data_IF_816926741245
#
_entry.id   IF_816926741245
#
_cell.length_a   1.000
_cell.length_b   1.000
_cell.length_c   1.000
_cell.angle_alpha   90.00
_cell.angle_beta   90.00
_cell.angle_gamma   90.00
#
_symmetry.space_group_name_H-M   'P 1'
#
loop_
_entity.id
_entity.type
_entity.pdbx_description
1 polymer ?
#
# COMPACT_ATOMS: atom_id res chain seq x y z
N UNK A 1 -71.73 -2.82 -3.72
CA UNK A 1 -72.51 -1.42 -4.29
C UNK A 1 -71.66 -0.44 -3.22
N UNK A 2 -70.87 0.30 -3.63
CA UNK A 2 -70.06 1.41 -2.47
C UNK A 2 -71.52 2.50 -2.28
N UNK A 3 -71.55 2.53 -0.70
CA UNK A 3 -72.44 3.63 -0.60
C UNK A 3 -71.92 4.92 -1.08
N UNK A 4 -72.89 5.69 -1.97
CA UNK A 4 -72.63 6.67 -2.41
C UNK A 4 -72.94 7.72 -1.43
N UNK A 5 -71.91 8.89 -1.07
CA UNK A 5 -72.17 10.11 0.00
C UNK A 5 -73.67 10.77 -0.57
N UNK A 6 -74.38 10.31 0.56
CA UNK A 6 -75.78 11.25 0.34
C UNK A 6 -75.92 12.19 1.31
N UNK A 7 -76.67 13.06 1.19
CA UNK A 7 -76.83 13.92 2.31
C UNK A 7 -78.60 14.12 2.40
N UNK A 8 -79.21 13.85 3.34
CA UNK A 8 -80.52 14.12 4.08
C UNK A 8 -80.86 15.17 4.13
N UNK A 9 -81.50 15.73 3.51
CA UNK A 9 -82.55 16.58 3.50
C UNK A 9 -84.29 16.96 3.82
N UNK A 10 -84.73 16.89 5.12
CA UNK A 10 -85.73 15.91 5.41
C UNK A 10 -86.10 14.45 5.28
N UNK A 11 -87.05 14.26 4.50
CA UNK A 11 -87.33 12.78 4.09
C UNK A 11 -87.39 12.28 3.18
N UNK A 12 -86.09 12.50 2.56
CA UNK A 12 -85.83 12.59 0.98
C UNK A 12 -84.14 12.27 1.28
N UNK A 13 -84.00 11.34 0.63
CA UNK A 13 -81.82 10.76 0.41
C UNK A 13 -81.83 11.24 -0.56
N UNK A 14 -80.68 12.08 -1.15
CA UNK A 14 -80.46 12.37 -2.20
C UNK A 14 -78.62 11.80 -2.32
N UNK A 15 -78.55 11.28 -3.85
CA UNK A 15 -76.97 10.51 -3.98
C UNK A 15 -76.35 11.95 -4.69
N UNK A 16 -75.28 11.79 -4.61
CA UNK A 16 -74.23 12.42 -5.14
C UNK A 16 -73.98 11.54 -6.43
N UNK A 17 -73.98 12.31 -7.45
CA UNK A 17 -73.27 11.67 -9.01
C UNK A 17 -72.21 11.97 -9.64
N UNK A 18 -71.56 11.26 -9.54
CA UNK A 18 -69.84 11.35 -10.32
C UNK A 18 -69.52 12.83 -10.88
N UNK A 19 -70.02 13.79 -10.55
CA UNK A 19 -69.48 15.43 -11.54
C UNK A 19 -69.51 16.48 -10.33
N UNK A 20 -70.33 16.22 -9.15
CA UNK A 20 -71.06 17.36 -8.29
C UNK A 20 -69.81 17.98 -7.39
N UNK A 21 -69.62 19.54 -7.54
CA UNK A 21 -69.13 20.08 -6.51
C UNK A 21 -69.96 20.76 -5.68
N UNK A 22 -69.18 20.05 -4.27
CA UNK A 22 -70.67 19.97 -2.73
C UNK A 22 -69.36 21.50 -2.78
N UNK A 23 -70.34 22.37 -2.83
CA UNK A 23 -70.09 23.69 -1.51
C UNK A 23 -70.34 23.30 -0.22
N UNK A 24 -69.37 23.57 1.24
CA UNK A 24 -69.26 23.09 2.52
C UNK A 24 -69.05 24.54 2.82
N UNK A 25 -69.95 24.95 3.72
CA UNK A 25 -69.97 25.92 4.56
C UNK A 25 -68.84 25.63 5.78
N UNK A 26 -68.82 24.90 6.28
CA UNK A 26 -68.19 24.28 7.78
C UNK A 26 -66.85 23.68 7.67
N UNK A 27 -65.55 24.31 7.73
CA UNK A 27 -64.66 23.72 7.59
C UNK A 27 -64.48 22.16 8.38
N UNK A 28 -64.97 22.05 9.54
CA UNK A 28 -65.26 21.24 10.02
C UNK A 28 -65.46 19.81 9.62
N UNK A 29 -66.68 20.28 9.10
CA UNK A 29 -67.48 19.26 8.22
C UNK A 29 -66.39 18.60 7.02
N UNK A 30 -66.38 19.49 6.58
CA UNK A 30 -65.16 18.64 5.43
C UNK A 30 -63.61 18.08 5.82
N UNK A 31 -63.37 18.54 7.16
CA UNK A 31 -62.10 17.97 8.13
C UNK A 31 -63.11 16.12 8.75
N UNK A 32 -64.08 16.75 9.27
CA UNK A 32 -64.51 15.23 9.64
C UNK A 32 -64.87 14.05 8.51
N UNK A 33 -65.26 14.63 7.44
CA UNK A 33 -64.97 13.45 6.42
C UNK A 33 -64.12 13.08 5.80
N UNK A 34 -62.88 14.02 6.15
CA UNK A 34 -61.20 13.40 5.90
C UNK A 34 -60.49 12.10 7.03
N UNK A 35 -61.59 12.54 8.44
CA UNK A 35 -60.72 11.72 9.55
C UNK A 35 -61.97 11.37 10.70
N UNK A 36 -62.54 10.11 10.46
CA UNK A 36 -63.55 9.97 11.85
C UNK A 36 -62.97 9.96 12.97
N UNK A 37 -63.70 10.50 14.08
CA UNK A 37 -63.39 11.02 15.17
C UNK A 37 -62.83 9.79 16.40
N UNK A 38 -62.41 8.60 15.46
CA UNK A 38 -61.61 7.68 16.15
C UNK A 38 -59.99 7.32 15.64
N UNK A 39 -59.41 8.33 14.77
CA UNK A 39 -58.11 8.22 14.20
C UNK A 39 -58.04 7.47 13.70
N UNK A 40 -57.66 7.62 12.03
CA UNK A 40 -57.07 6.77 11.17
C UNK A 40 -56.99 7.28 9.77
N UNK A 41 -56.77 7.45 8.66
CA UNK A 41 -56.25 7.55 7.34
C UNK A 41 -58.10 7.64 6.76
N UNK A 42 -58.28 9.31 5.92
CA UNK A 42 -59.62 9.47 5.06
C UNK A 42 -59.96 7.95 4.69
N UNK A 43 -60.93 7.51 5.05
CA UNK A 43 -61.82 6.66 3.79
C UNK A 43 -62.52 6.83 2.81
N UNK A 44 -62.29 8.42 2.39
CA UNK A 44 -63.23 9.35 0.95
C UNK A 44 -62.00 9.69 0.18
N UNK A 45 -61.93 8.40 -0.73
CA UNK A 45 -60.52 8.24 -2.08
C UNK A 45 -60.97 9.61 -3.03
N UNK A 46 -62.45 9.91 -3.40
CA UNK A 46 -63.03 10.30 -4.38
C UNK A 46 -63.04 11.81 -4.69
N UNK A 47 -62.61 12.52 -3.37
CA UNK A 47 -62.45 14.24 -3.81
C UNK A 47 -61.09 14.53 -4.59
N UNK A 48 -60.98 15.02 -5.77
CA UNK A 48 -60.13 15.45 -6.21
C UNK A 48 -59.21 17.01 -6.45
N UNK A 49 -60.36 17.51 -6.17
CA UNK A 49 -59.57 19.47 -5.78
C UNK A 49 -60.94 19.74 -4.91
N UNK A 50 -60.09 20.51 -4.13
CA UNK A 50 -60.78 21.26 -3.24
C UNK A 50 -60.42 22.80 -3.04
N UNK A 51 -61.22 23.57 -3.45
CA UNK A 51 -61.00 24.82 -3.58
C UNK A 51 -61.44 25.53 -2.50
N UNK A 52 -61.12 26.68 -1.09
CA UNK A 52 -61.29 27.65 -0.29
C UNK A 52 -60.86 28.35 -0.36
N UNK A 53 -62.10 29.41 0.01
CA UNK A 53 -61.81 30.93 0.03
C UNK A 53 -61.52 30.92 1.53
N UNK A 54 -60.21 31.74 1.93
CA UNK A 54 -59.26 32.16 3.32
C UNK A 54 -59.64 33.50 3.51
N UNK A 55 -60.24 33.44 4.95
CA UNK A 55 -60.22 34.94 5.79
C UNK A 55 -58.99 35.54 6.53
N UNK A 56 -57.32 34.89 6.02
CA UNK A 56 -56.65 35.51 6.66
C UNK A 56 -55.38 34.17 6.16
N UNK A 57 -53.90 35.04 6.57
CA UNK A 57 -52.66 33.89 6.05
C UNK A 57 -52.37 32.45 6.77
N UNK A 58 -52.88 33.29 8.21
CA UNK A 58 -52.30 31.44 9.15
C UNK A 58 -53.49 30.89 8.88
N UNK A 59 -54.60 31.42 9.21
CA UNK A 59 -55.68 30.62 9.26
C UNK A 59 -55.67 29.86 7.41
N UNK A 60 -55.22 29.72 7.04
CA UNK A 60 -54.94 29.05 5.04
C UNK A 60 -53.95 28.20 5.06
N UNK A 61 -52.46 28.72 5.96
CA UNK A 61 -51.52 27.82 6.20
C UNK A 61 -52.13 26.50 7.22
N UNK A 62 -52.87 26.93 7.86
CA UNK A 62 -53.31 25.92 9.35
C UNK A 62 -54.38 25.04 8.71
N UNK A 63 -55.45 25.00 7.77
CA UNK A 63 -56.04 24.53 7.15
C UNK A 63 -55.41 23.84 6.03
N UNK A 64 -54.19 24.41 4.86
CA UNK A 64 -54.26 23.17 4.45
C UNK A 64 -53.00 22.58 5.01
N UNK A 65 -52.32 22.76 6.18
CA UNK A 65 -51.55 21.37 6.84
C UNK A 65 -52.15 20.57 7.77
N UNK A 66 -53.93 20.84 7.81
CA UNK A 66 -54.79 19.80 8.38
C UNK A 66 -55.13 19.09 7.25
N UNK A 67 -55.38 19.54 6.21
CA UNK A 67 -55.94 19.01 5.19
C UNK A 67 -54.68 17.59 4.59
N UNK A 68 -53.82 18.33 4.64
CA UNK A 68 -52.55 17.48 4.32
C UNK A 68 -52.41 16.21 4.93
N UNK A 69 -52.38 16.39 6.25
CA UNK A 69 -51.75 15.50 7.01
C UNK A 69 -52.67 14.42 7.23
N UNK A 70 -54.07 14.75 6.96
CA UNK A 70 -55.45 13.93 6.92
C UNK A 70 -55.51 13.27 5.97
N UNK A 71 -54.98 13.43 4.92
CA UNK A 71 -55.28 13.11 3.42
C UNK A 71 -53.96 12.03 3.34
N UNK A 72 -52.07 12.49 3.83
CA UNK A 72 -51.61 11.35 3.25
C UNK A 72 -51.05 11.92 1.48
N UNK A 73 -49.87 11.29 1.04
CA UNK A 73 -49.05 11.78 0.32
C UNK A 73 -49.49 12.39 -1.06
N UNK A 74 -50.89 11.92 -1.57
CA UNK A 74 -51.18 12.17 -3.15
C UNK A 74 -51.80 13.70 -3.13
N UNK A 75 -52.16 14.60 -2.06
CA UNK A 75 -52.30 15.84 -1.72
C UNK A 75 -51.23 16.85 -2.23
N UNK A 76 -51.42 17.83 -2.77
CA UNK A 76 -50.80 19.11 -2.86
C UNK A 76 -51.87 20.02 -2.52
N UNK A 77 -51.54 21.01 -1.77
CA UNK A 77 -52.00 21.93 -1.41
C UNK A 77 -51.60 23.58 -1.57
N UNK A 78 -52.07 24.13 -2.03
CA UNK A 78 -51.63 25.35 -2.33
C UNK A 78 -52.52 26.76 -1.87
N UNK A 79 -51.80 27.43 -0.81
CA UNK A 79 -52.73 28.75 -0.35
C UNK A 79 -52.15 29.90 -1.37
N UNK A 80 -52.44 30.68 -2.00
CA UNK A 80 -52.70 32.01 -1.57
C UNK A 80 -53.06 33.03 -1.16
N UNK A 81 -52.54 34.19 -0.54
CA UNK A 81 -53.09 35.52 0.69
C UNK A 81 -51.69 35.99 -0.04
N UNK A 82 -52.68 37.38 -0.26
CA UNK A 82 -51.98 38.77 -0.37
C UNK A 82 -50.88 39.09 -1.59
N UNK A 83 -50.58 38.27 -2.10
CA UNK A 83 -49.77 37.70 -3.41
C UNK A 83 -48.49 36.63 -3.40
N UNK A 84 -48.73 35.96 -1.98
CA UNK A 84 -47.37 35.31 -1.60
C UNK A 84 -48.64 33.88 -1.46
N UNK A 85 -47.63 32.83 -2.13
CA UNK A 85 -48.23 31.52 -2.28
C UNK A 85 -47.40 30.27 -1.88
N UNK A 86 -48.11 29.69 -0.44
CA UNK A 86 -47.46 28.74 -0.18
C UNK A 86 -48.15 27.08 -0.20
N UNK A 87 -47.01 26.24 -1.04
CA UNK A 87 -46.99 24.86 -1.38
C UNK A 87 -46.70 23.90 -0.36
N UNK A 88 -47.75 23.68 0.04
CA UNK A 88 -47.74 22.16 1.42
C UNK A 88 -47.93 20.98 0.38
N UNK A 89 -47.53 19.61 0.88
CA UNK A 89 -46.96 18.35 0.20
C UNK A 89 -47.26 17.54 1.35
N UNK A 90 -47.51 16.09 1.65
CA UNK A 90 -46.95 15.22 2.73
C UNK A 90 -46.01 14.68 2.19
N UNK A 91 -44.87 14.12 3.05
CA UNK A 91 -43.64 13.44 3.15
C UNK A 91 -42.88 13.85 3.66
N UNK A 92 -42.16 12.83 4.14
CA UNK A 92 -40.27 12.68 5.05
C UNK A 92 -39.67 13.29 4.02
N UNK A 93 -39.58 14.89 4.47
CA UNK A 93 -38.18 15.30 3.92
C UNK A 93 -36.49 14.60 4.81
N UNK A 94 -36.36 13.72 3.74
CA UNK A 94 -34.71 13.23 3.95
C UNK A 94 -34.34 13.43 3.32
N UNK A 95 -33.15 15.10 3.92
CA UNK A 95 -32.40 15.78 3.61
C UNK A 95 -31.54 14.16 3.99
N UNK A 96 -30.59 14.48 2.97
CA UNK A 96 -29.67 12.83 3.15
C UNK A 96 -29.07 13.78 3.95
N UNK A 97 -28.64 12.60 4.96
CA UNK A 97 -27.64 13.58 6.27
C UNK A 97 -26.20 13.45 5.69
N UNK A 98 -25.96 13.63 4.64
CA UNK A 98 -24.20 13.63 4.28
C UNK A 98 -23.71 14.26 5.63
N UNK A 99 -23.57 15.16 6.00
CA UNK A 99 -23.42 15.77 7.07
C UNK A 99 -22.70 15.01 8.54
N UNK A 100 -23.21 13.93 8.55
CA UNK A 100 -22.79 13.22 10.02
C UNK A 100 -22.62 11.91 10.14
N UNK A 101 -22.68 11.36 8.28
CA UNK A 101 -22.78 10.14 8.80
C UNK A 101 -20.84 9.36 7.83
N UNK A 102 -20.55 8.60 8.68
CA UNK A 102 -19.03 8.39 8.10
C UNK A 102 -19.29 7.80 6.81
N UNK A 103 -20.07 6.99 6.72
CA UNK A 103 -20.15 6.44 4.93
C UNK A 103 -19.84 7.18 3.71
N UNK A 104 -19.63 8.33 3.83
CA UNK A 104 -19.71 9.46 2.66
C UNK A 104 -17.98 9.32 2.37
N UNK A 105 -17.53 9.55 3.48
CA UNK A 105 -16.10 10.02 3.42
C UNK A 105 -14.89 8.28 3.06
N UNK A 106 -15.85 7.39 3.30
CA UNK A 106 -15.30 6.35 2.86
C UNK A 106 -14.97 5.79 1.39
N UNK A 107 -15.82 6.21 0.51
CA UNK A 107 -15.79 5.52 -0.94
C UNK A 107 -15.29 7.11 -1.51
N UNK A 108 -14.92 8.73 -0.63
CA UNK A 108 -14.62 9.70 -1.00
C UNK A 108 -12.87 9.05 -1.07
N UNK A 109 -12.09 8.46 0.29
CA UNK A 109 -11.09 8.37 0.28
C UNK A 109 -10.33 7.58 -0.21
N UNK A 110 -11.33 6.43 -0.63
CA UNK A 110 -10.62 5.18 -1.62
C UNK A 110 -10.60 5.91 -3.37
N UNK A 111 -11.43 7.03 -3.42
CA UNK A 111 -11.15 7.12 -4.94
C UNK A 111 -10.12 8.40 -4.85
N UNK A 112 -9.49 9.11 -4.04
CA UNK A 112 -8.69 9.57 -3.56
C UNK A 112 -7.45 9.05 -3.93
N UNK A 113 -7.65 8.03 -2.86
CA UNK A 113 -6.03 7.40 -2.69
C UNK A 113 -5.96 6.58 -4.23
N UNK A 114 -6.97 5.73 -4.88
CA UNK A 114 -6.98 5.17 -5.95
C UNK A 114 -5.98 6.43 -7.29
N UNK A 115 -7.13 8.30 -7.41
CA UNK A 115 -6.13 8.56 -7.92
C UNK A 115 -4.25 9.08 -7.49
N UNK A 116 -4.31 9.09 -6.51
CA UNK A 116 -2.83 8.92 -5.79
C UNK A 116 -2.37 8.21 -6.48
N UNK A 117 -2.38 6.62 -5.90
CA UNK A 117 -2.09 5.43 -6.73
C UNK A 117 -1.32 5.38 -8.17
N UNK A 118 -2.55 5.69 -8.79
CA UNK A 118 -2.48 5.85 -10.22
C UNK A 118 -1.29 6.87 -10.90
N UNK A 119 -1.85 8.13 -10.06
CA UNK A 119 -0.37 9.05 -10.67
C UNK A 119 0.77 8.71 -10.58
N UNK A 120 1.02 8.10 -9.13
CA UNK A 120 2.49 7.43 -8.85
C UNK A 120 2.95 6.33 -9.20
N UNK A 121 1.89 5.85 -10.43
CA UNK A 121 2.52 4.01 -11.07
C UNK A 121 2.63 4.94 -12.21
N UNK A 122 2.29 5.74 -12.93
CA UNK A 122 2.68 6.55 -14.24
C UNK A 122 3.68 7.38 -14.28
N UNK A 123 4.46 7.60 -13.04
CA UNK A 123 5.48 8.79 -12.95
C UNK A 123 6.53 7.42 -13.18
N UNK A 124 6.57 6.35 -12.37
CA UNK A 124 7.28 5.04 -12.59
C UNK A 124 7.68 4.62 -13.81
N UNK A 125 6.81 4.74 -14.49
CA UNK A 125 6.69 4.33 -15.84
C UNK A 125 7.33 5.90 -16.78
N UNK A 126 7.46 6.74 -16.58
CA UNK A 126 7.96 8.36 -17.07
C UNK A 126 9.65 8.58 -16.56
N UNK A 127 9.66 8.21 -15.43
CA UNK A 127 11.04 7.84 -15.17
C UNK A 127 12.01 7.93 -16.25
N UNK A 128 11.92 7.50 -17.47
CA UNK A 128 12.83 7.79 -18.56
C UNK A 128 13.05 9.08 -19.15
N UNK A 129 11.70 9.34 -19.32
CA UNK A 129 11.64 10.82 -20.03
C UNK A 129 12.22 11.99 -19.10
N UNK A 130 12.21 11.95 -17.61
CA UNK A 130 13.06 12.58 -16.87
C UNK A 130 14.61 12.71 -16.88
N UNK A 131 15.14 11.37 -17.12
CA UNK A 131 16.57 11.36 -17.96
C UNK A 131 16.50 11.78 -18.96
N UNK A 132 15.83 11.51 -20.23
CA UNK A 132 16.29 12.27 -21.54
C UNK A 132 16.37 13.91 -21.06
N UNK A 133 15.44 14.64 -19.91
CA UNK A 133 15.50 15.98 -20.48
C UNK A 133 16.19 16.36 -19.57
N UNK A 134 17.12 15.64 -18.33
CA UNK A 134 18.33 15.86 -17.95
C UNK A 134 19.67 15.58 -18.82
N UNK A 135 19.60 14.87 -19.71
CA UNK A 135 20.76 14.86 -20.81
C UNK A 135 20.86 15.82 -21.30
N UNK A 136 19.19 16.42 -21.28
CA UNK A 136 19.45 17.53 -22.34
C UNK A 136 20.04 18.76 -21.77
N UNK A 137 20.03 18.36 -20.39
CA UNK A 137 20.37 20.10 -19.70
C UNK A 137 19.49 20.59 -19.03
N UNK A 138 17.99 20.39 -19.08
CA UNK A 138 17.09 21.04 -18.24
C UNK A 138 17.03 21.25 -16.52
N UNK A 139 16.93 21.77 -16.40
CA UNK A 139 17.01 22.46 -14.46
C UNK A 139 15.69 21.48 -14.16
N UNK A 140 16.43 20.80 -12.69
CA UNK A 140 14.91 19.84 -12.00
C UNK A 140 13.34 20.48 -11.96
N UNK A 141 14.01 21.83 -11.57
CA UNK A 141 12.92 22.95 -11.19
C UNK A 141 11.92 23.25 -12.74
N UNK A 142 12.25 22.77 -14.14
CA UNK A 142 11.79 23.06 -15.13
C UNK A 142 10.95 21.86 -15.23
N UNK A 143 12.03 20.91 -15.02
CA UNK A 143 10.99 19.48 -15.26
C UNK A 143 9.83 19.30 -14.62
N UNK A 144 9.86 19.52 -13.07
CA UNK A 144 8.76 19.73 -12.06
C UNK A 144 7.67 20.60 -12.64
N UNK A 145 7.93 21.92 -13.07
CA UNK A 145 6.60 22.56 -13.70
C UNK A 145 6.10 22.32 -14.34
N UNK A 146 6.67 21.05 -15.93
CA UNK A 146 5.93 20.42 -16.58
C UNK A 146 5.13 19.67 -16.07
N UNK A 147 5.76 18.98 -15.43
CA UNK A 147 4.60 17.45 -14.30
C UNK A 147 3.42 18.67 -13.49
N UNK A 148 3.72 19.49 -12.84
CA UNK A 148 2.57 20.26 -12.05
C UNK A 148 1.79 20.75 -13.24
N UNK A 149 2.28 20.81 -14.32
CA UNK A 149 1.34 21.84 -15.46
C UNK A 149 0.72 20.68 -15.91
N UNK A 150 1.11 19.32 -16.11
CA UNK A 150 0.02 18.10 -16.71
C UNK A 150 -0.50 17.27 -15.44
N UNK A 151 -0.55 17.75 -14.15
CA UNK A 151 -1.16 16.99 -13.28
C UNK A 151 -2.61 18.54 -13.11
N UNK A 152 -2.40 19.35 -13.65
CA UNK A 152 -3.65 20.50 -13.33
C UNK A 152 -4.18 19.98 -14.49
N UNK A 153 -3.78 19.83 -15.68
CA UNK A 153 -4.65 19.76 -16.84
C UNK A 153 -5.76 18.52 -16.96
N UNK A 154 -5.01 17.39 -16.03
CA UNK A 154 -5.66 16.04 -15.72
C UNK A 154 -6.71 16.54 -14.66
N UNK A 155 -6.22 17.30 -13.37
CA UNK A 155 -7.24 17.47 -12.77
C UNK A 155 -8.36 18.22 -13.48
N UNK A 156 -8.20 19.50 -14.25
CA UNK A 156 -9.40 19.99 -14.37
C UNK A 156 -9.98 19.26 -15.56
N UNK A 157 -10.04 18.68 -16.63
CA UNK A 157 -10.72 17.67 -17.66
C UNK A 157 -11.02 16.45 -16.80
N UNK A 158 -10.23 15.64 -15.80
CA UNK A 158 -11.11 14.71 -14.54
C UNK A 158 -12.32 15.48 -13.82
N UNK A 159 -12.16 16.41 -13.07
CA UNK A 159 -13.21 17.15 -12.71
C UNK A 159 -14.01 17.67 -13.69
N UNK A 160 -14.05 17.85 -14.71
CA UNK A 160 -15.11 18.64 -15.52
C UNK A 160 -15.80 17.37 -16.12
N UNK A 161 -15.28 16.07 -16.66
CA UNK A 161 -15.65 14.50 -16.78
C UNK A 161 -16.68 13.97 -15.62
N UNK A 162 -16.20 14.28 -14.88
CA UNK A 162 -16.64 13.67 -13.35
C UNK A 162 -17.90 14.43 -13.11
N UNK A 163 -17.73 15.95 -13.29
CA UNK A 163 -19.26 16.91 -12.79
C UNK A 163 -20.42 16.13 -14.39
N UNK A 164 -19.66 16.28 -15.08
CA UNK A 164 -20.93 16.63 -16.60
C UNK A 164 -21.82 14.92 -15.66
N UNK A 165 -20.59 13.31 -16.08
CA UNK A 165 -21.06 12.38 -15.57
C UNK A 165 -22.23 12.51 -14.03
N UNK A 166 -21.75 13.04 -12.91
CA UNK A 166 -22.26 13.24 -12.06
C UNK A 166 -23.77 13.64 -12.13
N UNK A 167 -23.97 14.91 -12.74
CA UNK A 167 -25.12 15.38 -13.28
C UNK A 167 -26.14 14.43 -14.63
N UNK A 168 -25.55 13.78 -15.33
CA UNK A 168 -25.96 12.68 -16.40
C UNK A 168 -26.67 11.64 -15.70
N UNK A 169 -25.91 10.88 -13.89
CA UNK A 169 -26.15 10.24 -13.11
C UNK A 169 -27.60 10.10 -12.24
N UNK A 170 -27.25 11.62 -12.25
CA UNK A 170 -28.26 12.38 -11.38
C UNK A 170 -29.61 12.85 -12.20
N UNK A 171 -29.69 13.03 -13.44
CA UNK A 171 -30.69 12.61 -14.18
C UNK A 171 -31.56 11.69 -14.48
N UNK A 172 -30.58 10.75 -14.57
CA UNK A 172 -31.11 9.22 -14.96
C UNK A 172 -31.56 8.73 -13.27
N UNK A 173 -31.07 9.12 -12.46
CA UNK A 173 -31.44 8.70 -10.96
C UNK A 173 -33.27 9.40 -10.78
N UNK A 174 -33.05 10.31 -11.14
CA UNK A 174 -34.32 11.68 -10.88
C UNK A 174 -35.55 10.90 -11.57
N UNK A 175 -35.04 10.17 -12.63
CA UNK A 175 -36.04 9.59 -13.97
C UNK A 175 -36.61 8.16 -13.58
N UNK A 176 -35.56 7.34 -12.98
CA UNK A 176 -36.05 6.21 -12.17
C UNK A 176 -36.73 6.60 -11.05
N UNK A 177 -36.38 7.12 -10.17
CA UNK A 177 -37.15 7.98 -9.04
C UNK A 177 -38.53 8.06 -9.02
N UNK A 178 -38.65 9.02 -10.13
CA UNK A 178 -40.00 9.48 -10.56
C UNK A 178 -40.91 8.12 -10.91
N UNK A 179 -40.37 7.21 -11.23
CA UNK A 179 -41.46 6.22 -11.53
C UNK A 179 -41.97 5.44 -10.52
N UNK A 180 -41.09 5.33 -8.92
CA UNK A 180 -41.35 4.97 -7.96
C UNK A 180 -41.76 6.40 -6.85
N UNK A 181 -42.94 6.99 -7.37
CA UNK A 181 -43.35 8.03 -6.85
C UNK A 181 -42.14 8.83 -5.97
N UNK A 182 -40.58 9.16 -5.66
CA UNK A 182 -39.85 9.78 -5.05
C UNK A 182 -39.44 11.16 -5.96
N UNK A 183 -39.86 12.32 -4.93
CA UNK A 183 -39.11 13.56 -5.67
C UNK A 183 -38.28 14.01 -5.05
N UNK A 184 -36.49 13.78 -6.00
CA UNK A 184 -35.47 14.01 -6.05
C UNK A 184 -35.50 15.66 -5.97
N UNK A 185 -35.10 16.36 -5.25
CA UNK A 185 -34.81 17.73 -5.36
C UNK A 185 -33.77 18.48 -5.69
N UNK A 186 -33.28 18.51 -7.12
CA UNK A 186 -31.68 19.15 -7.62
C UNK A 186 -31.24 20.32 -6.49
N UNK A 187 -30.75 20.07 -5.53
CA UNK A 187 -30.26 21.38 -4.69
C UNK A 187 -28.64 21.47 -5.60
N UNK A 188 -29.12 22.11 -6.76
CA UNK A 188 -27.58 23.19 -7.68
C UNK A 188 -27.30 24.19 -7.20
N UNK A 189 -26.45 24.32 -5.95
CA UNK A 189 -25.72 25.54 -5.80
C UNK A 189 -24.29 25.37 -6.10
N UNK A 190 -24.63 26.85 -7.26
CA UNK A 190 -23.22 27.10 -7.90
C UNK A 190 -21.90 27.01 -7.24
N UNK A 191 -21.99 26.80 -6.24
CA UNK A 191 -20.47 26.95 -5.44
C UNK A 191 -20.32 25.20 -5.02
N UNK A 192 -20.82 24.19 -5.30
CA UNK A 192 -20.59 23.15 -5.19
C UNK A 192 -19.73 22.26 -6.15
N UNK A 193 -19.90 22.61 -7.40
CA UNK A 193 -19.42 22.41 -8.73
C UNK A 193 -17.67 22.96 -8.72
N UNK A 194 -18.18 24.27 -8.33
CA UNK A 194 -16.76 25.06 -8.27
C UNK A 194 -15.55 24.14 -7.33
N UNK A 195 -16.33 23.86 -6.22
CA UNK A 195 -15.19 22.85 -5.03
C UNK A 195 -15.26 21.81 -5.21
N UNK A 196 -16.13 20.68 -6.13
CA UNK A 196 -15.75 19.71 -6.94
C UNK A 196 -14.53 19.62 -7.66
N UNK A 197 -14.80 20.81 -8.21
CA UNK A 197 -13.54 21.16 -9.34
C UNK A 197 -12.13 21.42 -8.83
N UNK A 198 -12.23 21.94 -7.80
CA UNK A 198 -11.35 22.80 -7.09
C UNK A 198 -10.23 21.74 -6.37
N UNK A 199 -11.66 20.70 -5.18
CA UNK A 199 -11.14 19.25 -5.10
C UNK A 199 -9.95 18.69 -6.05
N UNK A 200 -10.63 18.67 -7.35
CA UNK A 200 -9.94 17.43 -7.82
C UNK A 200 -8.76 17.74 -8.55
N UNK A 201 -8.81 19.11 -8.60
CA UNK A 201 -7.20 19.90 -9.01
C UNK A 201 -6.19 19.36 -7.70
N UNK A 202 -6.78 19.88 -6.79
CA UNK A 202 -5.94 19.71 -5.08
C UNK A 202 -5.61 18.19 -5.32
N UNK A 203 -6.42 17.58 -6.03
CA UNK A 203 -5.86 15.77 -5.52
C UNK A 203 -5.40 15.66 -6.83
N UNK A 204 -5.11 15.92 -7.82
CA UNK A 204 -3.99 15.72 -8.98
C UNK A 204 -2.83 16.19 -8.70
N UNK A 205 -2.65 17.77 -8.23
CA UNK A 205 -1.71 18.33 -7.62
C UNK A 205 -1.08 17.31 -6.37
N UNK A 206 -1.70 16.89 -5.61
CA UNK A 206 -0.89 16.13 -4.09
C UNK A 206 -0.37 15.04 -5.16
N UNK A 207 -0.85 14.15 -5.87
CA UNK A 207 -0.72 13.03 -6.19
C UNK A 207 0.41 13.32 -7.51
N UNK A 208 0.73 14.77 -7.67
CA UNK A 208 2.04 14.75 -9.09
C UNK A 208 3.23 15.59 -7.98
N UNK A 209 2.91 15.83 -6.67
CA UNK A 209 4.03 16.68 -5.72
C UNK A 209 5.29 15.74 -5.37
N UNK A 210 4.86 14.10 -4.99
CA UNK A 210 5.51 12.91 -4.74
C UNK A 210 6.36 12.85 -5.94
N UNK A 211 6.23 12.84 -7.22
CA UNK A 211 7.00 12.66 -8.35
C UNK A 211 7.94 13.81 -8.32
N UNK A 212 7.28 14.74 -8.62
CA UNK A 212 7.97 16.06 -8.56
C UNK A 212 9.17 16.26 -7.01
N UNK A 213 9.30 15.55 -6.69
CA UNK A 213 10.10 15.26 -5.50
C UNK A 213 11.19 14.37 -5.88
N UNK A 214 10.60 13.60 -6.37
CA UNK A 214 11.35 12.08 -6.26
C UNK A 214 12.26 12.65 -7.66
N UNK A 215 11.77 13.61 -8.90
CA UNK A 215 12.83 13.73 -9.92
C UNK A 215 13.68 14.80 -9.64
N UNK A 216 13.69 15.29 -8.41
CA UNK A 216 14.39 16.73 -7.90
C UNK A 216 15.76 15.71 -7.17
N UNK A 217 15.62 14.84 -6.58
CA UNK A 217 16.20 13.92 -5.55
C UNK A 217 17.20 12.94 -6.90
N UNK A 218 16.99 12.53 -7.86
CA UNK A 218 17.38 11.73 -8.50
C UNK A 218 18.57 12.53 -9.29
N UNK A 219 18.61 13.93 -8.90
CA UNK A 219 20.33 14.34 -9.70
C UNK A 219 20.94 14.31 -8.75
N UNK A 220 20.74 13.86 -6.95
CA UNK A 220 21.57 13.77 -6.03
C UNK A 220 21.78 12.19 -6.18
N UNK A 221 22.45 11.16 -7.22
CA UNK A 221 22.20 9.73 -6.70
C UNK A 221 24.04 9.59 -6.14
N UNK A 222 24.55 10.76 -5.78
CA UNK A 222 26.21 10.49 -5.84
C UNK A 222 26.13 10.80 -3.50
N UNK A 223 25.52 11.64 -2.79
CA UNK A 223 25.41 11.97 -1.58
C UNK A 223 24.36 10.31 -1.14
N UNK A 224 23.32 10.02 -1.38
CA UNK A 224 22.26 8.38 -0.61
C UNK A 224 23.06 7.60 -0.83
N UNK A 225 24.22 7.66 -1.99
CA UNK A 225 24.54 5.90 -2.37
C UNK A 225 26.39 6.02 -1.38
N UNK A 226 26.71 7.27 -1.34
CA UNK A 226 28.45 7.53 -0.27
C UNK A 226 27.50 7.12 0.92
N UNK A 227 26.54 7.90 1.68
CA UNK A 227 26.23 7.38 2.61
C UNK A 227 26.40 5.94 3.15
N UNK A 228 24.98 5.05 2.10
CA UNK A 228 24.76 3.65 2.35
C UNK A 228 25.93 2.85 2.49
N UNK A 229 26.98 2.92 1.61
CA UNK A 229 28.06 2.54 1.73
C UNK A 229 29.11 2.76 2.69
N UNK A 230 29.18 4.10 3.64
CA UNK A 230 29.70 4.67 4.77
C UNK A 230 28.99 3.58 5.92
N UNK A 231 27.89 4.00 6.03
CA UNK A 231 27.18 3.05 7.07
C UNK A 231 27.64 1.62 7.00
N UNK A 232 27.46 0.86 6.00
CA UNK A 232 27.90 -0.75 6.03
C UNK A 232 28.81 -0.71 6.78
N UNK A 233 30.02 0.22 5.57
CA UNK A 233 32.09 -0.08 6.30
C UNK A 233 31.58 0.15 7.66
N UNK A 234 30.82 1.16 8.50
CA UNK A 234 31.14 1.47 9.35
C UNK A 234 30.71 0.22 10.76
N UNK A 235 29.52 -0.16 10.01
CA UNK A 235 29.14 -1.47 10.71
C UNK A 235 30.21 -2.89 11.02
N UNK A 236 30.72 -2.89 9.62
CA UNK A 236 31.87 -4.09 9.53
C UNK A 236 32.84 -3.80 10.45
N UNK A 237 33.04 -2.42 10.58
CA UNK A 237 34.57 -2.05 10.96
C UNK A 237 34.35 -2.08 12.65
N UNK A 238 33.07 -1.89 13.49
CA UNK A 238 32.62 -2.47 14.75
C UNK A 238 32.54 -3.74 15.11
N UNK A 239 32.16 -4.48 13.96
CA UNK A 239 31.72 -5.90 14.06
C UNK A 239 33.52 -6.41 14.46
N UNK A 240 34.35 -6.44 13.92
CA UNK A 240 36.06 -6.59 13.50
C UNK A 240 36.64 -6.19 14.98
N UNK A 241 36.21 -4.94 15.67
CA UNK A 241 36.78 -4.29 16.52
C UNK A 241 36.20 -5.14 17.85
N UNK A 242 34.90 -5.59 17.74
CA UNK A 242 34.06 -6.42 19.33
C UNK A 242 34.91 -7.60 18.84
N UNK A 243 35.36 -8.09 18.28
CA UNK A 243 35.91 -9.80 17.60
C UNK A 243 37.39 -10.36 17.46
N UNK A 244 37.79 -8.80 18.04
CA UNK A 244 39.29 -9.27 18.35
C UNK A 244 39.57 -10.26 19.56
N UNK A 245 40.42 -11.25 18.98
CA UNK A 245 40.54 -12.62 19.93
C UNK A 245 42.21 -12.88 19.89
N UNK A 246 43.01 -13.22 20.86
CA UNK A 246 44.42 -13.53 20.63
C UNK A 246 44.34 -15.39 21.37
N UNK A 247 43.16 -15.77 21.19
CA UNK A 247 42.93 -17.43 21.78
C UNK A 247 42.69 -18.21 20.32
N UNK A 248 44.00 -19.19 20.36
CA UNK A 248 43.68 -19.95 19.14
C UNK A 248 42.09 -20.87 18.92
N UNK A 249 41.95 -21.32 17.85
CA UNK A 249 40.74 -21.94 17.67
C UNK A 249 41.21 -23.07 16.72
N UNK A 250 40.66 -23.96 16.51
CA UNK A 250 40.50 -25.41 16.28
C UNK A 250 39.23 -25.59 15.29
N UNK A 251 39.53 -25.61 14.14
CA UNK A 251 38.63 -26.30 13.21
C UNK A 251 38.67 -27.54 12.72
N UNK A 252 37.59 -28.21 12.08
CA UNK A 252 37.56 -29.50 11.72
C UNK A 252 36.83 -29.04 10.19
N UNK A 253 38.03 -29.61 9.73
CA UNK A 253 37.84 -29.45 7.99
C UNK A 253 37.08 -30.49 7.78
N UNK A 254 35.99 -30.35 7.02
CA UNK A 254 35.14 -31.44 6.35
C UNK A 254 35.93 -31.79 5.12
N UNK A 255 36.36 -33.35 5.05
CA UNK A 255 36.77 -33.90 3.94
C UNK A 255 37.44 -35.12 4.74
N UNK A 256 37.96 -36.07 4.14
CA UNK A 256 38.45 -37.47 4.87
C UNK A 256 39.50 -37.66 3.45
N UNK A 257 40.61 -37.84 3.87
CA UNK A 257 41.73 -38.17 2.61
C UNK A 257 42.01 -39.84 3.03
N UNK A 258 41.89 -40.27 2.31
CA UNK A 258 42.48 -41.95 2.23
C UNK A 258 43.79 -42.45 3.06
N UNK A 259 43.75 -43.30 3.84
CA UNK A 259 45.51 -43.23 3.71
C UNK A 259 46.85 -43.20 3.27
N UNK A 260 46.17 -44.51 1.87
CA UNK A 260 47.24 -45.17 0.94
C UNK A 260 46.64 -43.54 -0.02
N UNK A 261 46.33 -42.69 -0.47
CA UNK A 261 46.17 -41.09 -1.12
C UNK A 261 47.27 -40.37 -0.04
N UNK A 262 47.32 -40.25 1.04
CA UNK A 262 47.95 -39.71 1.90
C UNK A 262 49.41 -38.74 1.17
N UNK A 263 49.97 -39.50 1.16
CA UNK A 263 51.70 -38.51 0.17
C UNK A 263 51.38 -38.13 -0.65
N UNK A 264 49.90 -38.87 -2.03
CA UNK A 264 50.08 -37.47 -2.82
C UNK A 264 49.41 -36.44 -2.79
N UNK A 265 47.99 -36.66 -1.74
CA UNK A 265 47.32 -35.70 -0.91
C UNK A 265 48.20 -34.41 -0.31
N UNK A 266 49.15 -34.72 0.43
CA UNK A 266 50.20 -34.03 1.19
C UNK A 266 50.88 -33.35 0.13
N UNK A 267 51.55 -33.61 -1.00
CA UNK A 267 51.61 -33.15 -2.18
C UNK A 267 51.59 -32.10 -2.77
N UNK A 268 50.08 -32.13 -3.27
CA UNK A 268 49.19 -31.18 -3.67
C UNK A 268 48.39 -30.26 -3.00
N UNK A 269 48.22 -30.79 -1.78
CA UNK A 269 47.88 -29.23 -0.66
C UNK A 269 49.18 -28.65 -0.21
N UNK A 270 50.35 -29.16 -0.37
CA UNK A 270 51.64 -28.04 -0.39
C UNK A 270 51.50 -27.08 -1.70
N UNK A 271 51.61 -28.06 -2.75
CA UNK A 271 51.91 -27.12 -3.94
C UNK A 271 50.72 -26.13 -3.93
N UNK A 272 49.01 -25.96 -3.46
CA UNK A 272 48.36 -25.26 -3.52
C UNK A 272 48.48 -24.51 -2.85
N UNK A 273 48.98 -24.22 -1.22
CA UNK A 273 49.42 -23.53 -0.12
C UNK A 273 50.87 -22.49 -0.58
N UNK A 274 51.59 -23.09 -1.61
CA UNK A 274 52.84 -22.65 -2.13
C UNK A 274 52.55 -21.49 -3.10
N UNK A 275 51.57 -22.34 -4.02
CA UNK A 275 50.97 -21.19 -5.07
C UNK A 275 50.32 -19.92 -4.45
N UNK A 276 50.04 -19.83 -3.05
CA UNK A 276 48.77 -18.62 -2.64
C UNK A 276 50.39 -17.74 -2.15
N UNK A 277 51.69 -18.16 -2.18
CA UNK A 277 52.35 -17.09 -1.60
C UNK A 277 52.63 -15.93 -2.18
N UNK A 278 52.33 -15.48 -3.74
CA UNK A 278 52.08 -14.18 -4.10
C UNK A 278 50.81 -13.55 -4.19
N UNK A 279 49.94 -13.54 -3.74
CA UNK A 279 48.64 -13.06 -3.33
C UNK A 279 48.88 -11.56 -2.88
N UNK A 280 47.89 -10.61 -3.34
CA UNK A 280 48.06 -9.61 -2.71
C UNK A 280 47.05 -9.55 -1.60
N UNK A 281 45.65 -9.78 -1.81
CA UNK A 281 44.74 -9.54 -0.64
C UNK A 281 44.89 -10.69 0.45
N UNK A 282 45.04 -12.05 0.12
CA UNK A 282 45.29 -13.21 0.80
C UNK A 282 46.42 -14.23 0.45
N UNK A 283 47.27 -14.07 1.28
CA UNK A 283 48.92 -14.51 0.95
C UNK A 283 49.12 -15.71 2.00
N UNK A 284 50.01 -16.52 1.47
CA UNK A 284 50.60 -17.66 2.70
C UNK A 284 52.64 -17.18 2.66
N UNK A 285 52.65 -17.17 3.69
CA UNK A 285 54.07 -17.14 4.21
C UNK A 285 55.14 -18.10 4.98
N UNK A 286 55.95 -18.30 4.95
CA UNK A 286 56.62 -19.24 5.59
C UNK A 286 56.05 -20.92 5.62
N UNK A 287 55.42 -21.52 5.03
CA UNK A 287 55.15 -22.63 4.44
C UNK A 287 55.91 -23.44 5.33
N UNK A 288 55.98 -24.40 6.26
CA UNK A 288 56.75 -25.66 6.23
C UNK A 288 55.88 -26.73 6.31
N UNK A 289 56.43 -27.76 5.63
CA UNK A 289 56.09 -29.26 5.93
C UNK A 289 56.81 -29.90 7.10
N UNK A 290 56.67 -30.53 7.69
CA UNK A 290 56.55 -31.65 8.47
C UNK A 290 56.87 -33.11 8.74
N UNK A 291 57.86 -34.20 8.80
CA UNK A 291 57.68 -34.95 8.49
C UNK A 291 56.48 -35.67 9.43
N UNK A 292 56.53 -36.81 9.22
CA UNK A 292 55.00 -37.99 9.90
C UNK A 292 55.72 -38.03 11.65
N UNK A 293 55.02 -38.02 12.73
CA UNK A 293 55.03 -37.95 13.48
C UNK A 293 54.44 -39.72 14.00
N UNK A 294 54.68 -39.99 14.39
CA UNK A 294 54.09 -41.69 15.42
C UNK A 294 53.96 -41.49 16.55
N UNK A 295 52.86 -40.98 17.18
CA UNK A 295 52.28 -41.10 18.28
C UNK A 295 52.68 -42.42 19.21
N UNK A 296 52.84 -42.47 20.92
CA UNK A 296 52.84 -43.59 21.05
C UNK A 296 51.43 -44.32 21.12
N UNK A 297 50.46 -43.94 21.26
CA UNK A 297 49.42 -44.15 20.56
C UNK A 297 48.66 -45.27 19.98
N UNK A 298 49.93 -44.89 18.92
CA UNK A 298 49.88 -45.54 17.07
C UNK A 298 49.13 -44.56 16.36
N UNK A 299 48.79 -43.29 16.90
CA UNK A 299 48.39 -42.10 15.77
C UNK A 299 49.24 -42.04 14.93
N UNK A 300 49.27 -41.33 13.56
CA UNK A 300 49.79 -40.70 12.72
C UNK A 300 49.42 -39.26 12.39
N UNK A 301 50.61 -38.62 12.46
CA UNK A 301 49.92 -36.93 12.06
C UNK A 301 51.04 -36.75 11.39
N UNK A 302 50.65 -35.88 10.10
CA UNK A 302 51.48 -35.36 9.43
C UNK A 302 51.02 -33.27 9.34
N UNK A 303 51.41 -33.05 9.70
CA UNK A 303 51.89 -31.45 9.72
C UNK A 303 52.32 -30.23 9.02
N UNK A 304 51.50 -29.37 8.80
CA UNK A 304 51.85 -28.32 7.62
C UNK A 304 51.72 -26.81 8.29
N UNK A 305 52.71 -26.16 8.41
CA UNK A 305 52.66 -24.99 9.10
C UNK A 305 52.70 -23.72 8.40
N UNK A 306 51.65 -22.40 8.53
CA UNK A 306 52.09 -21.65 7.73
C UNK A 306 51.60 -20.22 8.17
N UNK A 307 51.80 -19.02 7.87
CA UNK A 307 51.21 -17.76 7.92
C UNK A 307 50.62 -17.16 7.53
N UNK A 308 49.24 -16.87 7.67
CA UNK A 308 47.81 -16.63 6.93
C UNK A 308 47.98 -15.08 6.76
N UNK A 309 48.18 -14.35 5.89
CA UNK A 309 47.76 -13.13 5.88
C UNK A 309 46.64 -12.48 4.94
N UNK A 310 45.64 -11.78 5.49
CA UNK A 310 44.52 -11.60 4.88
C UNK A 310 44.24 -10.01 4.70
N UNK A 311 44.19 -9.18 3.89
CA UNK A 311 43.85 -7.78 3.80
C UNK A 311 42.74 -7.69 3.45
N UNK A 312 41.46 -7.17 4.68
CA UNK A 312 40.10 -6.63 4.43
C UNK A 312 40.52 -5.38 3.63
N UNK A 313 39.08 -5.00 3.05
CA UNK A 313 38.71 -4.39 2.16
C UNK A 313 38.80 -2.81 2.82
N UNK A 314 39.03 -2.99 3.96
CA UNK A 314 39.48 -1.60 4.95
C UNK A 314 40.89 -1.48 5.05
N UNK A 315 41.64 -2.24 4.52
CA UNK A 315 43.40 -2.37 4.50
C UNK A 315 43.79 -2.45 5.48
N UNK A 316 43.18 -3.32 6.44
CA UNK A 316 43.45 -3.93 8.22
C UNK A 316 44.20 -5.21 7.43
N UNK A 317 45.64 -5.01 7.45
CA UNK A 317 46.39 -6.57 7.31
C UNK A 317 46.25 -7.56 8.68
N UNK A 318 45.91 -9.00 9.04
CA UNK A 318 45.48 -9.42 9.73
C UNK A 318 46.40 -10.68 9.49
N UNK A 319 47.88 -11.09 10.03
CA UNK A 319 48.37 -12.35 10.41
C UNK A 319 47.97 -13.35 11.12
N UNK A 320 47.95 -14.63 10.94
CA UNK A 320 47.17 -15.89 11.69
C UNK A 320 47.99 -16.68 11.22
N UNK A 321 48.74 -17.69 12.41
CA UNK A 321 49.97 -18.74 11.98
C UNK A 321 48.33 -19.88 12.27
N UNK A 322 48.74 -20.46 11.06
CA UNK A 322 48.02 -21.67 10.65
C UNK A 322 48.93 -22.82 10.46
N UNK A 323 47.93 -24.00 11.40
CA UNK A 323 48.61 -25.21 11.63
C UNK A 323 47.61 -26.32 10.87
N UNK A 324 47.96 -27.02 10.26
CA UNK A 324 47.17 -27.88 9.40
C UNK A 324 47.29 -29.06 9.90
N UNK A 325 46.61 -29.63 10.44
CA UNK A 325 46.83 -31.48 10.78
C UNK A 325 46.17 -32.52 10.03
N UNK A 326 46.73 -33.67 9.43
CA UNK A 326 45.97 -34.88 9.55
C UNK A 326 46.12 -35.70 9.66
N UNK A 327 45.27 -36.40 10.83
CA UNK A 327 45.64 -36.97 12.32
C UNK A 327 44.99 -38.52 11.60
N UNK A 328 45.81 -39.54 11.40
CA UNK A 328 45.22 -40.83 11.09
C UNK A 328 44.97 -41.45 12.43
N UNK A 329 43.67 -42.16 12.91
CA UNK A 329 43.52 -42.94 14.34
C UNK A 329 44.24 -44.31 14.57
N UNK A 330 44.65 -44.65 15.72
CA UNK A 330 44.61 -46.77 15.43
C UNK A 330 43.30 -47.14 14.40
N UNK A 331 43.96 -47.73 13.54
CA UNK A 331 43.04 -48.97 12.97
C UNK A 331 41.73 -47.53 12.00
N UNK A 332 42.26 -46.72 11.73
CA UNK A 332 41.17 -46.13 10.97
C UNK A 332 42.24 -46.18 9.39
N UNK A 333 41.19 -45.52 8.39
CA UNK A 333 42.12 -45.63 6.75
C UNK A 333 41.97 -44.70 6.49
N UNK A 334 41.36 -43.05 7.52
CA UNK A 334 41.41 -42.28 6.81
C UNK A 334 41.57 -41.01 7.54
N UNK A 335 42.79 -39.84 7.05
CA UNK A 335 42.80 -38.85 7.96
C UNK A 335 41.44 -37.85 8.00
N UNK A 336 41.59 -37.84 9.43
CA UNK A 336 41.21 -36.29 9.69
C UNK A 336 41.85 -35.28 9.31
N UNK A 337 40.81 -34.31 9.02
CA UNK A 337 41.69 -33.24 8.70
C UNK A 337 41.48 -31.70 9.67
N UNK A 338 42.29 -31.13 10.65
CA UNK A 338 42.02 -30.19 11.49
C UNK A 338 43.01 -29.36 10.96
N UNK A 339 42.22 -27.78 11.83
CA UNK A 339 43.27 -26.39 11.22
C UNK A 339 43.07 -25.58 12.66
N UNK A 340 44.36 -25.67 13.02
CA UNK A 340 44.34 -24.61 14.08
C UNK A 340 44.70 -23.80 13.55
N UNK A 341 44.33 -22.82 14.21
CA UNK A 341 44.11 -20.93 14.19
C UNK A 341 44.79 -20.30 14.95
N UNK A 342 46.05 -19.38 14.90
CA UNK A 342 46.46 -18.46 16.02
C UNK A 342 46.85 -17.06 15.81
N UNK A 343 46.03 -16.08 15.95
CA UNK A 343 46.51 -14.94 15.34
C UNK A 343 47.75 -14.84 16.04
N UNK A 344 47.83 -13.43 15.36
CA UNK A 344 49.59 -12.91 15.61
C UNK A 344 49.51 -11.93 16.48
N UNK A 345 49.17 -11.75 17.72
CA UNK A 345 49.09 -10.57 18.44
C UNK A 345 47.30 -10.46 18.88
N UNK A 346 46.31 -9.29 18.44
CA UNK A 346 44.77 -9.53 18.28
C UNK A 346 44.61 -9.37 17.21
N UNK A 347 43.87 -10.60 16.32
CA UNK A 347 43.18 -10.44 15.18
C UNK A 347 41.41 -10.96 15.33
N UNK A 348 40.45 -10.23 14.54
CA UNK A 348 39.86 -10.10 14.09
C UNK A 348 39.14 -11.84 13.96
N UNK A 349 38.70 -12.51 14.85
CA UNK A 349 37.59 -13.90 14.70
C UNK A 349 37.61 -14.02 13.25
N UNK A 350 36.95 -13.19 12.39
CA UNK A 350 36.56 -13.01 10.82
C UNK A 350 38.07 -13.38 9.88
N UNK A 351 39.05 -13.33 10.16
CA UNK A 351 40.52 -14.08 9.54
C UNK A 351 40.76 -15.70 9.93
N UNK A 352 40.42 -16.00 11.14
CA UNK A 352 40.41 -17.11 11.49
C UNK A 352 39.51 -18.04 10.39
N UNK A 353 38.43 -17.33 10.54
CA UNK A 353 37.18 -18.11 9.66
C UNK A 353 37.63 -17.93 7.98
N UNK A 354 38.27 -17.22 7.55
CA UNK A 354 38.96 -17.00 5.78
C UNK A 354 40.07 -18.09 5.84
N UNK A 355 40.68 -18.26 6.55
CA UNK A 355 42.01 -19.11 7.14
C UNK A 355 41.29 -20.33 6.99
N UNK A 356 40.29 -20.77 7.84
CA UNK A 356 39.56 -21.77 7.50
C UNK A 356 38.70 -22.41 6.24
N UNK A 357 37.99 -21.49 5.95
CA UNK A 357 37.41 -21.38 4.23
C UNK A 357 38.70 -21.64 3.70
N UNK A 358 39.72 -20.96 3.53
CA UNK A 358 40.76 -21.05 2.37
C UNK A 358 41.15 -22.95 2.46
N UNK A 359 41.34 -23.53 3.91
CA UNK A 359 42.03 -24.95 4.21
C UNK A 359 40.99 -25.92 3.64
N UNK A 360 39.73 -25.33 3.89
CA UNK A 360 38.34 -26.26 3.62
C UNK A 360 38.13 -25.99 1.72
N UNK A 361 38.10 -25.14 1.39
CA UNK A 361 38.57 -24.93 -0.54
C UNK A 361 40.02 -26.12 -1.32
N UNK A 362 40.93 -25.72 -0.60
CA UNK A 362 42.28 -26.53 -0.95
C UNK A 362 42.05 -28.09 -0.58
N UNK A 363 41.46 -28.19 0.65
CA UNK A 363 40.63 -30.01 1.08
C UNK A 363 39.81 -30.40 -0.24
N UNK A 364 38.74 -29.44 -0.22
CA UNK A 364 37.88 -29.90 -1.09
C UNK A 364 37.83 -29.86 -2.61
N UNK A 365 38.96 -28.91 -3.38
CA UNK A 365 39.39 -29.25 -4.69
C UNK A 365 40.08 -30.46 -4.62
N UNK A 366 40.99 -30.84 -3.79
CA UNK A 366 41.75 -32.28 -3.82
C UNK A 366 40.69 -33.19 -4.14
N UNK A 367 39.44 -33.50 -3.02
CA UNK A 367 38.62 -34.31 -3.16
C UNK A 367 37.38 -34.38 -4.66
N UNK A 368 37.27 -33.44 -4.92
CA UNK A 368 37.05 -33.30 -6.66
C UNK A 368 37.85 -33.49 -8.11
N UNK A 369 39.77 -33.40 -7.25
CA UNK A 369 40.43 -33.34 -8.37
C UNK A 369 41.06 -35.12 -8.16
N UNK A 370 40.81 -35.64 -7.17
CA UNK A 370 41.86 -36.63 -7.02
C UNK A 370 41.57 -38.13 -7.57
N UNK A 371 40.62 -38.29 -8.19
CA UNK A 371 40.29 -39.53 -8.90
C UNK A 371 40.86 -39.18 -10.80
N UNK A 372 41.17 -38.01 -11.24
CA UNK A 372 41.91 -37.62 -11.92
C UNK A 372 43.70 -37.92 -11.77
N UNK A 373 44.02 -37.02 -10.43
CA UNK A 373 45.33 -36.98 -10.24
C UNK A 373 45.87 -38.38 -10.17
N UNK A 374 44.97 -39.01 -9.75
CA UNK A 374 45.46 -40.81 -9.13
C UNK A 374 45.61 -41.82 -10.06
N UNK A 375 44.53 -41.47 -11.12
CA UNK A 375 44.37 -42.66 -12.00
C UNK A 375 44.01 -41.38 -13.54
N UNK A 376 45.49 -41.28 -14.05
CA UNK A 376 45.71 -40.43 -15.01
C UNK A 376 44.74 -41.76 -16.03
N UNK A 377 44.20 -41.40 -17.44
CA UNK A 377 43.27 -42.09 -18.62
C UNK A 377 44.53 -42.69 -19.57
#
# INVERSE_FOLDING_TARGET
APLRPFVQQGARILYANVSDVAIVISPQLLLSLFAPSEGGYSQVFYVYRIAAEVMGETAGTSFINDVVDRRGESYVAISCYGGSCTRVYYGTRVQSVFEQEATFFVPLLIVVANVLLSMLSIVRERRREIFIFMTVGFNPRHIALVFLAEAIVYGLLSGGFGYVAGLATFRLLSAFAAQQNLMVREKLEWYWSYLAIALAVVISILGAIKPSMDAAYLFAPTEVKKLKIAERREKAKRAEYVSRTAAAKTFSIPGEVAADEGEVAFSYIYSKLADLSYGELESVEGLTDHPMEERPDGTRIKRFTFRYISTTELGAKAAIDCELRFVLSPGADRYRVELETKPVGQAPISHMDYAADLAKRIVGDWMAERERLLYPA
#
